data_IF_758564671436
#
_entry.id   IF_758564671436
#
_cell.length_a   1.000
_cell.length_b   1.000
_cell.length_c   1.000
_cell.angle_alpha   90.00
_cell.angle_beta   90.00
_cell.angle_gamma   90.00
#
_symmetry.space_group_name_H-M   'P 1'
#
loop_
_entity.id
_entity.type
_entity.pdbx_description
1 polymer ?
#
# COMPACT_ATOMS: atom_id res chain seq x y z
N UNK A 1 -59.25 47.93 40.74
CA UNK A 1 -58.15 47.29 41.88
C UNK A 1 -58.39 46.09 41.84
N UNK A 2 -57.02 45.64 41.37
CA UNK A 2 -56.70 44.04 41.66
C UNK A 2 -55.40 43.84 40.63
N UNK A 3 -54.01 43.74 42.17
CA UNK A 3 -52.95 43.36 41.37
C UNK A 3 -52.45 41.66 40.82
N UNK A 4 -52.30 41.54 39.57
CA UNK A 4 -52.33 39.95 39.49
C UNK A 4 -50.53 40.17 39.17
N UNK A 5 -49.98 38.94 39.99
CA UNK A 5 -48.70 38.88 40.18
C UNK A 5 -48.38 37.60 38.90
N UNK A 6 -47.67 37.96 38.15
CA UNK A 6 -47.08 36.99 37.16
C UNK A 6 -46.16 36.27 37.81
N UNK A 7 -45.56 34.39 37.47
CA UNK A 7 -44.84 34.46 38.16
C UNK A 7 -44.12 34.15 37.03
N UNK A 8 -43.00 34.16 36.94
CA UNK A 8 -41.54 33.96 36.61
C UNK A 8 -41.13 32.39 36.78
N UNK A 9 -41.55 31.77 36.16
CA UNK A 9 -40.91 29.99 35.61
C UNK A 9 -39.87 30.54 35.41
N UNK A 10 -38.25 30.24 35.71
CA UNK A 10 -37.03 30.00 35.60
C UNK A 10 -37.15 28.75 35.04
N UNK A 11 -36.73 28.48 33.89
CA UNK A 11 -36.54 26.95 33.65
C UNK A 11 -35.00 26.57 33.11
N UNK A 12 -34.78 26.13 34.48
CA UNK A 12 -33.28 25.99 34.23
C UNK A 12 -32.80 24.51 33.61
N UNK A 13 -32.36 24.94 32.22
CA UNK A 13 -32.11 23.41 31.63
C UNK A 13 -30.40 23.02 31.56
N UNK A 14 -30.48 21.94 32.30
CA UNK A 14 -28.98 22.18 32.91
C UNK A 14 -28.81 21.02 31.60
N UNK A 15 -28.10 21.91 30.98
CA UNK A 15 -27.18 20.97 29.74
C UNK A 15 -25.88 20.44 30.09
N UNK A 16 -26.17 19.34 30.62
CA UNK A 16 -25.23 17.87 30.92
C UNK A 16 -24.55 17.35 29.36
N UNK A 17 -23.38 18.03 29.18
CA UNK A 17 -22.41 17.73 28.51
C UNK A 17 -21.86 16.91 29.17
N UNK A 18 -22.29 15.60 28.34
CA UNK A 18 -21.98 14.23 28.04
C UNK A 18 -20.56 14.50 27.21
N UNK A 19 -19.51 14.52 27.44
CA UNK A 19 -17.86 14.67 27.42
C UNK A 19 -17.81 13.13 26.72
N UNK A 20 -18.63 12.90 25.22
CA UNK A 20 -17.34 11.77 24.45
C UNK A 20 -15.98 12.33 24.47
N UNK A 21 -15.73 11.66 25.15
CA UNK A 21 -13.92 11.65 25.27
C UNK A 21 -13.56 10.70 23.99
N UNK A 22 -13.69 11.51 22.71
CA UNK A 22 -13.27 11.17 21.56
C UNK A 22 -11.62 10.46 22.28
N UNK A 23 -11.10 9.16 22.50
CA UNK A 23 -10.15 8.68 22.96
C UNK A 23 -9.53 8.71 21.26
N UNK A 24 -8.62 9.92 21.23
CA UNK A 24 -8.01 9.91 20.24
C UNK A 24 -6.89 8.36 20.81
N UNK A 25 -7.17 7.20 19.82
CA UNK A 25 -5.84 6.44 19.53
C UNK A 25 -4.48 7.09 19.02
N UNK A 26 -3.88 7.50 19.76
CA UNK A 26 -2.45 7.75 18.89
C UNK A 26 -1.95 6.41 18.12
N UNK A 27 -2.65 6.20 16.88
CA UNK A 27 -2.02 5.30 16.09
C UNK A 27 -0.43 5.85 16.67
N UNK A 28 0.29 5.04 17.21
CA UNK A 28 2.04 5.03 16.68
C UNK A 28 2.01 4.92 15.35
N UNK A 29 2.72 6.42 14.80
CA UNK A 29 3.04 6.51 13.39
C UNK A 29 3.80 5.37 13.23
N UNK A 30 3.76 4.32 12.47
CA UNK A 30 4.16 3.56 12.18
C UNK A 30 5.19 4.18 10.56
N UNK A 31 5.11 5.18 10.69
CA UNK A 31 5.42 6.33 9.64
C UNK A 31 7.43 6.22 10.33
N UNK A 32 8.08 6.58 11.74
CA UNK A 32 8.68 7.00 12.07
C UNK A 32 9.85 5.86 12.51
N UNK A 33 10.26 4.97 11.55
CA UNK A 33 11.27 4.00 11.62
C UNK A 33 12.84 4.77 11.82
N UNK A 34 13.19 4.67 12.63
CA UNK A 34 14.48 4.60 12.48
C UNK A 34 15.63 3.98 11.52
N UNK A 35 16.51 4.78 10.84
CA UNK A 35 16.95 4.32 9.49
C UNK A 35 17.79 2.75 9.67
N UNK A 36 18.06 2.67 11.16
CA UNK A 36 18.80 1.24 11.22
C UNK A 36 17.90 0.03 12.30
N UNK A 37 16.83 0.53 11.60
CA UNK A 37 15.50 -0.29 12.70
C UNK A 37 15.58 -2.00 11.77
N UNK A 38 16.06 -2.91 12.13
CA UNK A 38 15.97 -4.12 11.99
C UNK A 38 14.43 -4.59 11.04
N UNK A 39 14.55 -5.29 9.82
CA UNK A 39 13.26 -5.23 8.96
C UNK A 39 12.26 -6.16 9.27
N UNK A 40 12.47 -7.17 10.47
CA UNK A 40 11.76 -8.08 10.68
C UNK A 40 10.92 -6.95 12.07
N UNK A 41 11.66 -6.26 12.82
CA UNK A 41 11.06 -5.33 13.73
C UNK A 41 10.01 -4.56 13.06
N UNK A 42 10.35 -4.02 12.20
CA UNK A 42 9.18 -3.54 11.08
C UNK A 42 8.12 -4.13 10.99
N UNK A 43 8.60 -5.17 10.63
CA UNK A 43 7.61 -6.11 9.67
C UNK A 43 6.47 -6.69 10.44
N UNK A 44 6.99 -6.91 12.22
CA UNK A 44 6.03 -6.69 13.37
C UNK A 44 5.45 -5.63 13.73
N UNK A 45 5.62 -4.42 13.32
CA UNK A 45 4.78 -3.31 14.01
C UNK A 45 3.96 -2.97 12.51
N UNK A 46 4.17 -3.21 11.61
CA UNK A 46 3.49 -2.88 10.23
C UNK A 46 2.34 -3.99 10.42
N UNK A 47 2.20 -5.29 10.67
CA UNK A 47 1.59 -6.25 10.61
C UNK A 47 0.41 -6.18 11.70
N UNK A 48 0.92 -4.66 13.13
CA UNK A 48 0.22 -4.65 13.77
C UNK A 48 -0.79 -3.47 13.78
N UNK A 49 -0.85 -2.97 12.88
CA UNK A 49 -1.20 -1.42 12.14
C UNK A 49 -1.81 -1.59 11.27
N UNK A 50 -2.36 -0.59 10.47
CA UNK A 50 -3.36 -0.55 9.46
C UNK A 50 -2.16 -0.90 8.01
N UNK A 51 -1.48 -1.43 7.97
CA UNK A 51 -0.66 -1.10 6.58
C UNK A 51 -1.03 -2.59 6.34
N UNK A 52 -0.96 -2.33 4.76
CA UNK A 52 -1.09 -3.55 3.63
C UNK A 52 0.36 -4.20 3.74
N UNK A 53 0.19 -5.52 4.07
CA UNK A 53 1.39 -6.15 4.59
C UNK A 53 1.93 -7.40 3.42
N UNK A 54 2.78 -7.51 2.57
CA UNK A 54 2.96 -8.21 1.29
C UNK A 54 4.47 -9.26 2.12
N UNK A 55 4.65 -9.92 1.96
CA UNK A 55 5.73 -11.12 2.26
C UNK A 55 5.83 -11.90 1.00
N UNK A 56 7.31 -11.36 0.53
CA UNK A 56 7.45 -12.40 -1.05
C UNK A 56 6.18 -12.55 -2.27
N UNK A 57 5.88 -11.42 -1.92
CA UNK A 57 4.81 -11.30 -3.20
C UNK A 57 3.66 -11.66 -2.78
N UNK A 58 3.02 -12.23 -1.57
CA UNK A 58 1.87 -12.60 -0.85
C UNK A 58 1.77 -11.69 -0.33
N UNK A 59 0.06 -11.42 0.00
CA UNK A 59 -0.17 -10.71 1.17
C UNK A 59 -0.68 -11.64 2.45
N UNK A 60 0.03 -10.63 3.13
CA UNK A 60 -0.13 -11.57 4.86
C UNK A 60 -1.15 -10.71 5.93
N UNK A 61 -1.10 -8.81 5.46
CA UNK A 61 -2.56 -8.73 6.09
C UNK A 61 -3.14 -7.59 5.59
N UNK A 62 -4.31 -6.72 5.53
CA UNK A 62 -4.68 -5.78 5.11
C UNK A 62 -5.05 -5.75 3.90
N UNK A 63 -5.49 -6.81 3.35
CA UNK A 63 -5.79 -7.26 1.62
C UNK A 63 -7.39 -6.38 1.43
N UNK A 64 -8.13 -6.47 2.52
CA UNK A 64 -9.00 -5.61 2.78
C UNK A 64 -9.16 -4.03 2.26
N UNK A 65 -8.35 -3.35 2.86
CA UNK A 65 -7.61 -2.00 2.58
C UNK A 65 -7.52 -1.49 1.27
N UNK A 66 -6.38 -2.43 0.65
CA UNK A 66 -6.06 -2.04 -0.77
C UNK A 66 -7.26 -2.16 -1.40
N UNK A 67 -7.86 -3.18 -1.17
CA UNK A 67 -9.51 -3.16 -2.47
C UNK A 67 -10.52 -2.00 -2.08
N UNK A 68 -10.33 -1.82 -0.61
CA UNK A 68 -11.43 -0.10 -0.41
C UNK A 68 -10.73 0.68 -0.29
N UNK A 69 -9.45 0.87 -0.62
CA UNK A 69 -8.65 2.02 -1.10
C UNK A 69 -8.67 2.19 -2.83
N UNK A 70 -8.86 1.26 -3.37
CA UNK A 70 -9.23 0.86 -5.48
C UNK A 70 -10.33 1.55 -4.76
N UNK A 71 -11.81 1.01 -4.51
CA UNK A 71 -13.14 1.26 -4.73
C UNK A 71 -13.18 2.62 -4.34
N UNK A 72 -12.87 3.35 -3.36
CA UNK A 72 -12.98 4.92 -3.33
C UNK A 72 -12.11 5.65 -4.11
N UNK A 73 -11.12 5.12 -4.96
CA UNK A 73 -10.20 5.94 -5.93
C UNK A 73 -11.18 6.05 -7.00
N UNK A 74 -11.58 4.86 -7.85
CA UNK A 74 -13.20 4.67 -8.81
C UNK A 74 -14.16 5.36 -8.52
N UNK A 75 -14.51 5.91 -7.55
CA UNK A 75 -15.71 6.56 -7.61
C UNK A 75 -15.17 8.30 -7.45
N UNK A 76 -13.88 8.68 -7.49
CA UNK A 76 -13.14 9.71 -7.28
C UNK A 76 -12.83 10.34 -5.71
N UNK A 77 -12.85 9.52 -4.99
CA UNK A 77 -12.56 9.96 -3.20
C UNK A 77 -11.23 9.87 -3.00
N UNK A 78 -11.03 11.18 -2.45
CA UNK A 78 -9.19 11.05 -2.18
C UNK A 78 -8.99 9.80 -1.07
N UNK A 79 -7.85 9.17 -1.09
CA UNK A 79 -7.57 8.60 -0.09
C UNK A 79 -6.28 8.37 -0.13
N UNK A 80 -6.02 7.79 1.09
CA UNK A 80 -4.43 6.89 1.01
C UNK A 80 -4.59 5.29 1.76
N UNK A 81 -3.51 4.84 1.10
CA UNK A 81 -3.41 3.54 1.49
C UNK A 81 -1.63 2.98 1.83
N UNK A 82 -1.07 2.97 2.56
CA UNK A 82 0.14 2.43 3.56
C UNK A 82 0.18 0.79 3.19
N UNK A 83 1.65 0.50 2.42
CA UNK A 83 1.73 -0.60 2.06
C UNK A 83 3.01 -1.29 2.85
N UNK A 84 3.54 -2.41 3.24
CA UNK A 84 4.64 -2.94 3.50
C UNK A 84 5.22 -3.70 2.82
N UNK A 85 6.39 -3.87 1.72
CA UNK A 85 6.52 -5.31 1.22
C UNK A 85 8.37 -5.71 2.16
N UNK A 86 7.57 -6.99 2.03
CA UNK A 86 9.03 -7.58 2.80
C UNK A 86 9.10 -9.07 2.19
N UNK A 87 10.71 -8.32 1.89
CA UNK A 87 11.42 -9.98 1.15
C UNK A 87 12.27 -10.67 1.87
N UNK A 88 12.42 -12.21 1.68
CA UNK A 88 13.15 -12.83 2.16
C UNK A 88 14.53 -13.22 0.74
N UNK A 89 15.48 -14.08 1.71
CA UNK A 89 16.25 -14.74 0.41
C UNK A 89 15.80 -16.58 1.23
N UNK A 90 15.93 -16.57 -0.24
CA UNK A 90 15.51 -18.28 0.06
C UNK A 90 16.29 -19.27 -0.62
N UNK A 91 17.76 -19.79 0.33
CA UNK A 91 18.65 -20.34 -0.10
C UNK A 91 18.39 -21.38 -1.30
N UNK A 92 16.96 -21.74 -1.16
CA UNK A 92 16.72 -22.92 -2.23
C UNK A 92 15.94 -23.07 -3.55
N UNK A 93 16.00 -21.50 -3.52
CA UNK A 93 15.65 -21.03 -4.52
C UNK A 93 16.73 -19.86 -5.64
N UNK A 94 17.69 -20.09 -5.27
CA UNK A 94 18.51 -19.42 -5.93
C UNK A 94 20.12 -20.10 -5.35
N UNK A 95 20.68 -19.69 -6.40
CA UNK A 95 22.41 -20.41 -6.65
C UNK A 95 22.79 -20.34 -5.71
N UNK A 96 23.45 -20.78 -5.01
CA UNK A 96 24.57 -20.57 -3.84
C UNK A 96 25.79 -19.76 -4.42
N UNK A 97 25.62 -19.23 -5.29
CA UNK A 97 27.29 -18.19 -5.26
C UNK A 97 26.21 -16.80 -5.24
N UNK A 98 25.08 -16.83 -6.14
CA UNK A 98 24.05 -15.32 -5.64
C UNK A 98 23.62 -15.49 -4.00
N UNK A 99 23.18 -16.23 -3.40
CA UNK A 99 22.76 -16.77 -1.65
C UNK A 99 24.26 -16.00 -1.45
N UNK A 100 25.77 -16.37 -1.05
CA UNK A 100 26.49 -15.82 -0.28
C UNK A 100 27.24 -14.59 -0.72
N UNK A 101 26.66 -13.95 -2.30
CA UNK A 101 26.89 -12.35 -1.92
C UNK A 101 25.78 -11.74 -1.73
N UNK A 102 24.29 -11.88 -1.47
CA UNK A 102 23.17 -11.09 -1.56
C UNK A 102 22.74 -11.52 0.90
N UNK A 103 23.01 -12.85 1.13
CA UNK A 103 22.39 -12.99 2.04
C UNK A 103 22.54 -12.27 3.44
N UNK A 104 23.57 -11.10 3.14
CA UNK A 104 23.56 -9.96 4.27
C UNK A 104 22.75 -8.44 4.32
N UNK A 105 22.21 -8.82 3.03
CA UNK A 105 21.37 -7.78 2.57
C UNK A 105 19.74 -8.25 2.88
N UNK A 106 19.50 -9.10 3.20
CA UNK A 106 17.97 -9.64 3.32
C UNK A 106 18.30 -9.98 4.88
N UNK A 107 16.73 -9.89 5.10
CA UNK A 107 15.45 -9.28 5.11
C UNK A 107 15.67 -8.11 4.48
N UNK A 108 14.44 -7.62 3.34
CA UNK A 108 14.66 -5.85 3.06
C UNK A 108 13.08 -5.78 3.10
N UNK A 109 12.61 -4.88 3.59
CA UNK A 109 11.58 -4.01 3.36
C UNK A 109 11.50 -3.19 2.95
N UNK A 110 10.79 -2.94 2.20
CA UNK A 110 9.74 -1.07 1.59
C UNK A 110 8.71 -0.94 1.86
N UNK A 111 8.61 0.64 2.40
CA UNK A 111 7.29 1.60 2.70
C UNK A 111 7.06 2.14 1.82
N UNK A 112 5.80 2.00 1.59
CA UNK A 112 5.18 2.50 0.36
C UNK A 112 3.98 3.29 0.89
N UNK A 113 3.95 4.62 0.65
CA UNK A 113 2.75 5.68 0.96
C UNK A 113 2.34 5.96 -0.43
N UNK A 114 0.88 5.12 -0.81
CA UNK A 114 -0.09 5.94 -2.03
C UNK A 114 -1.44 6.79 -1.84
N UNK A 115 -0.99 7.20 -2.51
CA UNK A 115 -1.86 8.27 -2.25
C UNK A 115 -2.73 8.94 -3.20
N UNK A 116 -4.15 9.00 -3.44
CA UNK A 116 -5.32 9.47 -4.47
C UNK A 116 -5.64 11.13 -3.99
N UNK A 117 -5.31 11.66 -4.92
CA UNK A 117 -5.48 12.94 -4.60
C UNK A 117 -7.17 13.77 -5.26
N UNK A 118 -7.67 12.97 -5.61
CA UNK A 118 -8.97 13.30 -6.64
C UNK A 118 -8.47 12.94 -8.07
N UNK A 119 -7.38 13.58 -8.53
CA UNK A 119 -7.10 13.62 -10.19
C UNK A 119 -5.80 12.86 -10.23
N UNK A 120 -5.14 12.68 -9.37
CA UNK A 120 -3.84 11.57 -9.66
C UNK A 120 -3.49 11.34 -8.29
N UNK A 121 -2.33 9.52 -8.82
CA UNK A 121 -2.13 8.95 -7.85
C UNK A 121 -0.75 9.39 -7.22
N UNK A 122 -0.48 10.01 -5.93
CA UNK A 122 1.34 9.94 -5.95
C UNK A 122 1.70 8.82 -4.55
N UNK A 123 2.84 8.33 -5.28
CA UNK A 123 3.56 7.15 -4.33
C UNK A 123 5.02 7.35 -4.02
N UNK A 124 5.29 7.16 -2.97
CA UNK A 124 6.63 7.53 -2.41
C UNK A 124 6.98 5.97 -1.71
N UNK A 125 7.60 5.65 -1.98
CA UNK A 125 8.44 4.48 -1.45
C UNK A 125 10.14 4.57 -0.66
N UNK A 126 9.98 3.97 0.33
CA UNK A 126 11.98 4.11 0.79
C UNK A 126 12.00 2.37 0.94
N UNK A 127 13.01 2.09 1.20
CA UNK A 127 13.53 0.88 1.67
C UNK A 127 13.99 1.64 3.09
N UNK A 128 13.89 0.62 4.38
CA UNK A 128 13.82 0.80 5.31
C UNK A 128 15.33 1.53 5.92
N UNK A 129 16.09 1.23 5.71
CA UNK A 129 17.43 1.58 6.37
C UNK A 129 17.85 2.78 5.82
N UNK A 130 16.82 3.63 4.45
CA UNK A 130 17.11 4.97 3.70
C UNK A 130 15.84 6.05 4.54
N UNK A 131 16.57 7.35 4.95
CA UNK A 131 16.27 8.23 5.69
C UNK A 131 14.58 8.89 4.17
N UNK A 132 15.48 9.23 3.03
CA UNK A 132 14.57 9.40 2.12
C UNK A 132 13.84 8.50 1.08
N UNK A 133 13.12 8.94 0.80
CA UNK A 133 11.98 7.87 -0.69
C UNK A 133 13.31 7.53 -1.55
N UNK A 134 13.74 5.99 -2.16
CA UNK A 134 13.94 5.71 -2.70
C UNK A 134 13.25 6.26 -4.70
N UNK A 135 12.00 6.26 -4.09
CA UNK A 135 11.09 6.50 -5.40
C UNK A 135 9.78 7.70 -5.29
N UNK A 136 9.88 8.87 -5.66
CA UNK A 136 8.73 9.37 -5.49
C UNK A 136 8.18 9.65 -7.67
N UNK A 137 7.56 9.87 -7.36
CA UNK A 137 6.50 9.36 -8.30
C UNK A 137 4.90 9.74 -8.42
N UNK A 138 4.18 10.29 -10.02
CA UNK A 138 2.73 10.66 -9.40
C UNK A 138 2.30 10.02 -11.45
N UNK A 139 1.47 9.41 -10.84
CA UNK A 139 0.61 9.03 -12.53
C UNK A 139 -0.86 8.80 -12.19
N UNK A 140 -1.49 9.06 -13.71
CA UNK A 140 -2.97 9.33 -14.07
C UNK A 140 -3.54 8.04 -13.40
N UNK A 141 -3.36 6.69 -13.63
CA UNK A 141 -4.06 5.96 -13.57
C UNK A 141 -3.37 4.87 -12.44
N UNK A 142 -4.52 4.14 -11.75
CA UNK A 142 -4.21 2.94 -10.83
C UNK A 142 -5.16 1.39 -11.58
N UNK A 143 -4.23 0.56 -12.19
CA UNK A 143 -5.06 -0.61 -12.96
C UNK A 143 -4.76 -1.60 -12.08
N UNK A 144 -6.11 -2.19 -11.67
CA UNK A 144 -5.96 -3.43 -10.67
C UNK A 144 -5.44 -4.69 -12.25
N UNK A 145 -5.21 -5.59 -12.10
CA UNK A 145 -4.90 -6.58 -12.87
C UNK A 145 -4.53 -7.91 -12.39
N UNK A 146 -5.90 -8.95 -12.39
CA UNK A 146 -6.20 -10.22 -12.53
C UNK A 146 -5.94 -11.54 -13.11
N UNK A 147 -5.42 -12.12 -12.97
CA UNK A 147 -5.12 -13.81 -14.38
C UNK A 147 -4.98 -14.75 -13.25
N UNK A 148 -4.55 -15.67 -13.80
CA UNK A 148 -3.73 -17.07 -13.57
C UNK A 148 -2.50 -17.09 -13.58
N UNK A 149 -1.61 -18.09 -13.59
CA UNK A 149 -0.32 -18.10 -13.80
C UNK A 149 -0.04 -18.32 -15.36
N UNK A 150 1.12 -17.87 -15.56
CA UNK A 150 1.42 -18.15 -16.85
C UNK A 150 1.59 -19.39 -17.51
N UNK A 151 2.13 -20.32 -16.49
CA UNK A 151 2.95 -21.81 -16.86
C UNK A 151 1.84 -22.76 -15.62
N UNK A 152 2.18 -23.81 -15.44
CA UNK A 152 1.40 -24.67 -14.57
C UNK A 152 2.31 -25.02 -13.82
N UNK A 153 3.64 -24.80 -13.91
CA UNK A 153 4.92 -25.10 -13.19
C UNK A 153 5.47 -24.03 -12.40
N UNK A 154 4.38 -22.92 -12.50
CA UNK A 154 4.46 -21.62 -11.78
C UNK A 154 4.52 -21.68 -10.38
N UNK A 155 5.29 -20.77 -9.50
CA UNK A 155 4.92 -20.97 -7.66
C UNK A 155 3.34 -20.44 -7.18
N UNK A 156 2.30 -20.02 -7.92
CA UNK A 156 1.02 -19.76 -7.74
C UNK A 156 0.07 -19.98 -8.68
N UNK A 157 -1.46 -19.99 -7.99
CA UNK A 157 -2.16 -20.39 -9.46
C UNK A 157 -2.40 -19.19 -9.80
N UNK A 158 -2.73 -18.01 -8.96
CA UNK A 158 -3.68 -17.15 -9.71
C UNK A 158 -2.82 -15.61 -8.83
N UNK A 159 -2.42 -14.35 -9.45
CA UNK A 159 -2.33 -13.29 -9.17
C UNK A 159 -3.25 -12.11 -9.36
N UNK A 160 -3.13 -10.95 -8.25
CA UNK A 160 -4.24 -9.42 -8.14
C UNK A 160 -3.05 -8.58 -7.52
N UNK A 161 -2.79 -8.09 -8.48
CA UNK A 161 -1.97 -6.77 -9.03
C UNK A 161 -2.69 -5.41 -8.86
N UNK A 162 -1.73 -4.40 -8.51
CA UNK A 162 -2.30 -3.02 -8.36
C UNK A 162 -1.11 -2.41 -9.25
N UNK A 163 -1.41 -1.47 -10.41
CA UNK A 163 0.06 -1.13 -10.96
C UNK A 163 -0.29 0.34 -11.55
N UNK A 164 0.34 1.14 -10.76
CA UNK A 164 0.54 2.65 -11.16
C UNK A 164 1.16 2.74 -13.08
N UNK A 165 0.29 3.56 -13.78
CA UNK A 165 0.51 3.69 -15.26
C UNK A 165 -0.25 4.83 -15.55
N UNK A 166 0.93 5.27 -16.80
CA UNK A 166 0.68 6.59 -17.54
C UNK A 166 -0.82 6.08 -18.77
N UNK A 167 -0.94 4.50 -18.75
CA UNK A 167 -1.92 4.67 -19.92
C UNK A 167 -2.89 3.29 -18.94
N UNK A 168 -4.11 3.50 -18.80
CA UNK A 168 -4.82 2.70 -18.37
C UNK A 168 -5.56 1.68 -18.77
N UNK A 169 -5.18 1.29 -20.25
CA UNK A 169 -5.35 0.20 -21.21
C UNK A 169 -4.23 -0.74 -20.61
N UNK A 170 -3.05 -0.44 -19.96
CA UNK A 170 -2.04 -1.16 -19.74
C UNK A 170 -2.26 -2.90 -19.24
N UNK A 171 -1.61 -4.09 -20.26
CA UNK A 171 -1.81 -5.29 -19.48
C UNK A 171 -0.80 -5.85 -18.88
N UNK A 172 -1.10 -7.31 -17.94
CA UNK A 172 0.22 -7.61 -17.78
C UNK A 172 0.87 -8.84 -18.87
N UNK A 173 0.85 -8.85 -19.83
CA UNK A 173 1.14 -9.39 -20.99
C UNK A 173 2.43 -7.96 -21.06
N UNK A 174 1.76 -6.79 -21.34
CA UNK A 174 2.75 -5.78 -21.99
C UNK A 174 3.85 -5.55 -21.31
N UNK A 175 3.76 -5.79 -20.04
CA UNK A 175 4.21 -5.40 -18.77
C UNK A 175 5.49 -6.29 -18.37
N UNK A 176 5.09 -8.00 -18.81
CA UNK A 176 5.72 -9.22 -18.98
C UNK A 176 6.85 -8.89 -20.37
N UNK A 177 6.25 -8.84 -21.54
CA UNK A 177 6.90 -8.33 -22.46
C UNK A 177 8.25 -7.30 -22.42
N UNK A 178 8.15 -6.12 -21.76
CA UNK A 178 8.95 -5.31 -21.67
C UNK A 178 10.07 -6.04 -20.52
N UNK A 179 9.41 -6.80 -19.30
CA UNK A 179 10.73 -7.10 -18.62
C UNK A 179 11.62 -8.22 -19.08
N UNK A 180 11.39 -8.61 -20.15
CA UNK A 180 11.72 -9.64 -20.58
C UNK A 180 12.36 -9.80 -22.01
N UNK A 181 11.71 -8.55 -22.54
CA UNK A 181 12.58 -8.43 -23.94
C UNK A 181 14.12 -7.44 -23.72
N UNK A 182 14.96 -8.50 -24.00
CA UNK A 182 16.14 -8.21 -24.10
C UNK A 182 16.50 -7.00 -25.58
N UNK A 183 15.56 -7.05 -26.16
CA UNK A 183 15.36 -5.80 -27.31
C UNK A 183 14.43 -4.89 -26.84
N UNK A 184 15.65 -3.44 -26.69
CA UNK A 184 14.45 -2.39 -26.36
C UNK A 184 13.80 -2.37 -27.75
N UNK A 185 12.40 -1.86 -27.45
CA UNK A 185 11.59 -1.89 -28.63
C UNK A 185 12.01 -0.29 -29.27
N UNK A 186 12.37 -0.44 -29.85
CA UNK A 186 13.25 0.53 -31.10
C UNK A 186 11.70 1.31 -31.93
N UNK A 187 11.44 2.08 -31.27
CA UNK A 187 9.77 2.60 -31.82
C UNK A 187 9.30 1.70 -31.82
N UNK A 188 7.62 2.40 -31.56
CA UNK A 188 6.07 1.73 -31.70
C UNK A 188 5.16 1.01 -30.20
N UNK A 189 5.83 0.56 -29.51
CA UNK A 189 5.19 0.38 -27.96
C UNK A 189 5.67 0.81 -27.06
N UNK A 190 5.70 2.12 -26.75
CA UNK A 190 5.88 2.69 -25.58
C UNK A 190 4.95 2.75 -24.45
N UNK A 191 5.06 1.25 -23.72
CA UNK A 191 3.80 1.07 -22.83
C UNK A 191 3.79 2.11 -21.68
N UNK A 192 4.57 3.66 -21.69
CA UNK A 192 4.33 4.49 -20.75
C UNK A 192 5.65 4.02 -19.15
N UNK A 193 5.12 4.75 -18.38
CA UNK A 193 5.97 4.76 -17.42
C UNK A 193 4.76 3.63 -16.03
N UNK A 194 5.55 2.92 -16.27
CA UNK A 194 4.60 2.00 -14.93
C UNK A 194 5.22 1.30 -13.64
N UNK A 195 4.50 1.47 -12.41
CA UNK A 195 4.87 1.11 -11.10
C UNK A 195 4.20 0.43 -10.66
N UNK A 196 4.86 -0.86 -10.11
CA UNK A 196 3.88 -2.30 -9.34
C UNK A 196 3.78 -2.23 -7.78
N UNK A 197 2.61 -1.51 -7.45
CA UNK A 197 2.66 -0.88 -5.90
C UNK A 197 2.05 -1.88 -5.25
N UNK A 198 1.59 -3.08 -5.75
CA UNK A 198 0.71 -4.01 -4.93
C UNK A 198 0.73 -5.51 -5.87
N UNK A 199 1.27 -6.82 -5.28
CA UNK A 199 1.20 -7.70 -5.74
C UNK A 199 1.08 -9.17 -4.86
N UNK A 200 -0.39 -9.70 -4.95
CA UNK A 200 -0.53 -10.40 -4.13
C UNK A 200 -0.37 -12.02 -5.15
N UNK A 201 0.41 -12.88 -4.96
CA UNK A 201 0.17 -14.44 -5.70
C UNK A 201 -0.35 -15.58 -4.91
N UNK A 202 -1.42 -16.04 -5.01
CA UNK A 202 -2.30 -16.61 -4.51
C UNK A 202 -2.35 -18.00 -5.01
N UNK A 203 -2.51 -19.25 -3.94
CA UNK A 203 -1.82 -20.85 -4.43
C UNK A 203 -0.57 -21.01 -4.32
N UNK A 204 -0.64 -22.07 -4.14
CA UNK A 204 0.36 -23.26 -4.12
C UNK A 204 1.11 -23.30 -2.81
#
# INVERSE_FOLDING_TARGET
>A
MKKRLAGLVLLVCVFTLLGVACGSTQSTEADDFAVDTPAAEILAAVKASDWVVIEDSRVSSGEARMHAFYDACMRGEVGKVKIATYYTLDADRVSAELYAQEKDSYPRIFLTELTFDGTEYHVSTRYSIEAEPETVATYPYLVRMQGEAPTADALYDRYDRYVLADNAALTMAEIERAMFSSVAPLGEHKIGRWHMVYTNLIGN
#
